data_IF_557783628271
#
_entry.id   IF_557783628271
#
_cell.length_a   1.000
_cell.length_b   1.000
_cell.length_c   1.000
_cell.angle_alpha   90.00
_cell.angle_beta   90.00
_cell.angle_gamma   90.00
#
_symmetry.space_group_name_H-M   'P 1'
#
loop_
_entity.id
_entity.type
_entity.pdbx_description
1 polymer ?
#
# COMPACT_ATOMS: atom_id res chain seq x y z
N UNK A 1 28.55 -27.06 -9.86
CA UNK A 1 27.01 -26.48 -9.96
C UNK A 1 27.08 -25.23 -8.58
N UNK A 2 26.89 -23.51 -8.72
CA UNK A 2 26.81 -23.05 -7.47
C UNK A 2 25.70 -22.78 -7.18
N UNK A 3 25.70 -23.36 -5.80
CA UNK A 3 24.40 -23.45 -5.31
C UNK A 3 24.63 -21.94 -4.00
N UNK A 4 23.31 -21.49 -3.79
CA UNK A 4 23.39 -20.12 -2.80
C UNK A 4 22.22 -20.62 -1.59
N UNK A 5 22.78 -20.00 -0.69
CA UNK A 5 21.48 -20.28 0.53
C UNK A 5 20.69 -19.33 1.13
N UNK A 6 19.71 -19.14 0.27
CA UNK A 6 18.25 -18.15 0.83
C UNK A 6 17.28 -18.85 1.70
N UNK A 7 17.04 -17.70 2.43
CA UNK A 7 15.59 -18.14 3.48
C UNK A 7 14.28 -18.21 1.99
N UNK A 8 12.89 -18.63 2.80
CA UNK A 8 12.11 -18.71 1.92
C UNK A 8 11.66 -17.34 1.50
N UNK A 9 12.16 -16.44 2.15
CA UNK A 9 11.49 -14.71 2.03
C UNK A 9 12.86 -14.21 0.86
N UNK A 10 14.23 -14.25 0.88
CA UNK A 10 14.87 -14.07 -0.07
C UNK A 10 14.58 -14.74 -1.18
N UNK A 11 14.11 -15.82 -1.24
CA UNK A 11 13.93 -16.82 -2.55
C UNK A 11 12.59 -16.27 -3.18
N UNK A 12 12.10 -15.23 -2.31
CA UNK A 12 10.40 -15.06 -2.86
C UNK A 12 10.87 -13.94 -3.37
N UNK A 13 11.37 -12.77 -2.90
CA UNK A 13 12.37 -11.75 -3.17
C UNK A 13 12.95 -11.63 -4.37
N UNK A 14 13.94 -12.96 -4.67
CA UNK A 14 14.59 -12.98 -5.79
C UNK A 14 13.85 -13.77 -6.75
N UNK A 15 12.84 -14.38 -6.70
CA UNK A 15 12.09 -15.00 -7.51
C UNK A 15 10.77 -13.59 -7.95
N UNK A 16 10.26 -12.78 -7.44
CA UNK A 16 9.31 -11.97 -7.75
C UNK A 16 8.17 -12.55 -7.34
N UNK A 17 8.13 -13.22 -6.13
CA UNK A 17 6.87 -14.59 -6.00
C UNK A 17 6.47 -14.35 -4.86
N UNK A 18 4.91 -14.72 -4.36
CA UNK A 18 4.58 -14.65 -2.93
C UNK A 18 5.39 -15.81 -2.47
N UNK A 19 5.30 -15.52 -0.48
CA UNK A 19 6.37 -16.30 0.20
C UNK A 19 5.58 -17.94 -0.11
N UNK A 20 4.23 -18.23 -0.32
CA UNK A 20 3.51 -19.58 -0.48
C UNK A 20 4.09 -19.90 -1.92
N UNK A 21 3.98 -19.48 -2.86
CA UNK A 21 4.43 -19.62 -4.35
C UNK A 21 5.81 -20.07 -4.13
N UNK A 22 6.76 -19.57 -3.15
CA UNK A 22 8.52 -19.73 -2.94
C UNK A 22 8.45 -21.20 -2.43
N UNK A 23 7.78 -21.70 -1.58
CA UNK A 23 7.19 -22.66 -0.29
C UNK A 23 7.01 -24.09 -1.79
N UNK A 24 6.31 -23.67 -2.24
CA UNK A 24 5.35 -24.46 -3.62
C UNK A 24 6.79 -25.06 -4.68
N UNK A 25 6.94 -24.14 -4.77
CA UNK A 25 8.81 -24.37 -5.64
C UNK A 25 9.83 -25.22 -5.25
N UNK A 26 9.88 -24.82 -4.22
CA UNK A 26 11.19 -25.68 -3.00
C UNK A 26 10.52 -27.13 -3.20
N UNK A 27 9.20 -27.18 -2.94
CA UNK A 27 8.98 -28.21 -2.79
C UNK A 27 8.27 -28.80 -4.38
N UNK A 28 8.07 -28.48 -5.16
CA UNK A 28 8.17 -29.16 -6.42
C UNK A 28 9.37 -29.81 -7.20
N UNK A 29 10.55 -28.33 -7.43
CA UNK A 29 11.90 -28.94 -7.40
C UNK A 29 12.95 -29.85 -6.36
N UNK A 30 12.01 -29.77 -5.37
CA UNK A 30 12.77 -30.80 -4.44
C UNK A 30 14.40 -29.70 -3.64
N UNK A 31 14.52 -28.85 -3.65
CA UNK A 31 15.57 -28.10 -3.08
C UNK A 31 16.08 -28.07 -1.81
N UNK A 32 16.93 -28.84 -1.29
CA UNK A 32 17.17 -29.46 -0.14
C UNK A 32 17.18 -27.80 1.46
N UNK A 33 16.96 -28.65 2.18
CA UNK A 33 16.57 -27.47 3.36
C UNK A 33 17.67 -27.75 4.41
N UNK A 34 18.42 -26.73 4.61
CA UNK A 34 19.55 -26.95 5.92
C UNK A 34 19.15 -25.98 6.62
N UNK A 35 18.26 -26.86 8.15
CA UNK A 35 18.40 -25.94 9.26
C UNK A 35 19.82 -25.19 9.67
N UNK A 36 19.82 -23.69 9.65
CA UNK A 36 20.96 -23.63 10.30
C UNK A 36 21.40 -23.44 11.57
N UNK A 37 21.96 -23.02 12.13
CA UNK A 37 22.98 -22.91 14.24
C UNK A 37 21.49 -22.12 14.87
N UNK A 38 20.95 -21.15 14.20
CA UNK A 38 20.34 -20.20 14.46
C UNK A 38 18.87 -20.13 14.68
N UNK A 39 18.71 -21.66 14.01
CA UNK A 39 16.86 -22.81 13.77
C UNK A 39 16.49 -21.99 12.62
N UNK A 40 17.10 -21.12 11.58
CA UNK A 40 16.89 -20.75 10.53
C UNK A 40 16.59 -21.66 9.38
N UNK A 41 15.62 -21.63 8.36
CA UNK A 41 15.51 -22.30 7.37
C UNK A 41 16.44 -22.04 6.19
N UNK A 42 17.33 -22.48 6.01
CA UNK A 42 17.84 -21.95 4.59
C UNK A 42 17.65 -22.89 3.47
N UNK A 43 17.69 -22.49 2.51
CA UNK A 43 17.36 -23.55 1.41
C UNK A 43 18.03 -23.69 0.23
N UNK A 44 19.25 -24.24 -0.29
CA UNK A 44 20.18 -24.90 -1.38
C UNK A 44 19.57 -24.49 -2.07
N UNK A 45 19.85 -23.52 -3.37
CA UNK A 45 19.21 -23.29 -4.45
C UNK A 45 19.90 -23.15 -5.49
N UNK A 46 19.91 -24.10 -6.67
CA UNK A 46 21.41 -24.16 -7.61
C UNK A 46 20.78 -22.56 -8.29
N UNK A 47 21.90 -21.98 -9.16
CA UNK A 47 21.71 -20.56 -9.26
C UNK A 47 21.24 -20.50 -10.97
N UNK A 48 21.15 -21.77 -11.30
CA UNK A 48 20.39 -22.16 -12.63
C UNK A 48 19.50 -21.82 -12.63
N UNK A 49 18.23 -21.93 -11.73
CA UNK A 49 17.17 -22.36 -11.26
C UNK A 49 16.45 -20.76 -10.85
N UNK A 50 17.75 -19.56 -10.56
CA UNK A 50 17.06 -18.63 -10.56
C UNK A 50 17.20 -17.47 -11.72
N UNK A 51 15.93 -16.84 -12.20
CA UNK A 51 16.25 -16.04 -13.05
C UNK A 51 16.88 -15.36 -13.22
N UNK A 52 18.31 -15.50 -14.06
CA UNK A 52 19.38 -14.55 -14.14
C UNK A 52 18.61 -13.01 -14.72
N UNK A 53 18.92 -11.92 -13.62
CA UNK A 53 18.13 -10.43 -14.16
C UNK A 53 18.28 -9.79 -15.43
N UNK A 54 18.67 -10.99 -16.58
CA UNK A 54 18.27 -10.29 -17.97
C UNK A 54 16.95 -10.94 -18.83
N UNK A 55 16.54 -12.67 -17.87
CA UNK A 55 15.63 -13.07 -18.67
C UNK A 55 13.46 -12.78 -17.61
N UNK A 56 13.67 -11.39 -16.93
CA UNK A 56 12.71 -10.97 -16.57
C UNK A 56 11.54 -10.25 -17.93
N UNK A 57 12.15 -10.41 -18.64
CA UNK A 57 11.00 -9.55 -19.83
C UNK A 57 10.87 -10.72 -21.16
N UNK A 58 10.79 -12.11 -21.10
CA UNK A 58 10.60 -12.93 -22.18
C UNK A 58 10.02 -14.70 -21.62
N UNK A 59 8.85 -14.89 -21.94
CA UNK A 59 7.71 -15.93 -21.44
C UNK A 59 7.91 -16.45 -20.41
N UNK A 60 6.59 -16.58 -19.70
CA UNK A 60 5.80 -17.43 -18.78
C UNK A 60 4.47 -17.34 -19.28
N UNK A 61 4.30 -18.82 -20.48
CA UNK A 61 3.42 -19.41 -20.51
C UNK A 61 2.54 -19.84 -18.97
N UNK A 62 1.65 -19.39 -18.40
CA UNK A 62 0.82 -19.51 -17.68
C UNK A 62 0.61 -18.52 -16.08
N UNK A 63 -0.86 -17.98 -16.50
CA UNK A 63 -1.02 -16.55 -15.71
C UNK A 63 -0.55 -16.97 -14.11
N UNK A 64 -0.14 -16.19 -13.72
CA UNK A 64 0.10 -15.17 -12.57
C UNK A 64 -1.04 -14.40 -12.49
N UNK A 65 -2.29 -14.17 -12.03
CA UNK A 65 -3.10 -12.75 -11.97
C UNK A 65 -1.99 -11.49 -11.49
N UNK A 66 -2.14 -10.45 -11.98
CA UNK A 66 -0.81 -9.44 -11.93
C UNK A 66 -1.96 -9.11 -10.80
N UNK A 67 -1.65 -9.29 -9.28
CA UNK A 67 -2.07 -9.13 -7.97
C UNK A 67 -1.72 -7.51 -7.54
N UNK A 68 -1.49 -6.78 -8.79
CA UNK A 68 -2.09 -5.46 -8.47
C UNK A 68 -3.71 -4.86 -8.71
N UNK A 69 -3.96 -3.87 -8.43
CA UNK A 69 -5.49 -3.37 -8.62
C UNK A 69 -5.25 -2.99 -10.53
N UNK A 70 -6.41 -3.79 -10.83
CA UNK A 70 -6.81 -3.31 -12.22
C UNK A 70 -6.81 -1.85 -12.60
N UNK A 71 -6.79 -1.39 -13.75
CA UNK A 71 -6.72 0.20 -14.35
C UNK A 71 -8.31 0.63 -13.63
N UNK A 72 -9.30 -0.64 -13.88
CA UNK A 72 -10.53 0.08 -13.45
C UNK A 72 -11.24 0.51 -11.72
N UNK A 73 -10.30 -0.62 -10.83
CA UNK A 73 -10.41 -0.28 -9.64
C UNK A 73 -9.68 0.82 -9.31
N UNK A 74 -8.48 1.16 -9.73
CA UNK A 74 -7.99 2.25 -9.81
C UNK A 74 -8.52 3.70 -10.00
N UNK A 75 -9.04 3.56 -11.00
CA UNK A 75 -10.67 4.51 -11.18
C UNK A 75 -11.44 4.73 -10.38
N UNK A 76 -12.12 4.18 -9.97
CA UNK A 76 -12.95 3.34 -8.95
C UNK A 76 -12.33 4.14 -7.61
N UNK A 77 -11.50 4.16 -7.24
CA UNK A 77 -10.94 4.41 -6.08
C UNK A 77 -10.55 6.27 -6.12
N UNK A 78 -9.87 6.51 -7.27
CA UNK A 78 -9.15 7.66 -7.89
C UNK A 78 -11.29 8.62 -7.55
N UNK A 79 -12.26 8.09 -7.96
CA UNK A 79 -13.49 9.03 -8.29
C UNK A 79 -14.07 8.88 -6.90
N UNK A 80 -14.06 7.93 -5.93
CA UNK A 80 -14.14 7.98 -4.51
C UNK A 80 -13.19 8.83 -3.72
N UNK A 81 -11.65 9.03 -3.81
CA UNK A 81 -11.25 10.18 -3.29
C UNK A 81 -11.53 11.46 -3.62
N UNK A 82 -12.35 11.67 -5.20
CA UNK A 82 -12.49 12.84 -5.41
C UNK A 82 -13.43 13.11 -4.44
N UNK A 83 -14.63 12.19 -4.69
CA UNK A 83 -16.33 12.51 -3.82
C UNK A 83 -15.95 12.88 -2.54
N UNK A 84 -14.92 12.00 -2.13
CA UNK A 84 -15.02 12.36 -0.32
C UNK A 84 -14.22 13.35 -0.35
N UNK A 85 -13.22 14.23 -1.09
CA UNK A 85 -12.72 15.01 -1.21
C UNK A 85 -13.92 16.31 -1.29
N UNK A 86 -14.22 16.08 -1.99
CA UNK A 86 -15.95 17.35 -2.12
C UNK A 86 -16.94 17.39 -1.36
N UNK A 87 -16.79 16.52 -0.56
CA UNK A 87 -17.69 16.32 0.88
C UNK A 87 -17.06 17.12 1.97
N UNK A 88 -16.04 16.78 2.41
CA UNK A 88 -14.68 17.45 3.44
C UNK A 88 -14.66 18.80 2.95
N UNK A 89 -14.76 19.55 1.62
CA UNK A 89 -14.35 20.64 1.28
C UNK A 89 -15.70 21.47 1.56
N UNK A 90 -16.83 20.34 1.52
CA UNK A 90 -18.14 21.25 1.70
C UNK A 90 -18.54 21.58 3.26
N UNK A 91 -18.47 20.26 3.76
CA UNK A 91 -18.28 20.44 5.20
C UNK A 91 -17.33 21.73 5.98
N UNK A 92 -16.20 22.38 5.31
CA UNK A 92 -15.10 23.11 5.53
C UNK A 92 -15.89 24.33 5.16
N UNK A 93 -16.83 24.58 4.56
CA UNK A 93 -17.29 25.73 3.86
C UNK A 93 -18.46 25.80 4.56
N UNK A 94 -19.24 25.18 5.29
CA UNK A 94 -20.53 25.04 6.10
C UNK A 94 -19.83 25.33 7.97
N UNK A 95 -18.80 25.15 8.22
CA UNK A 95 -18.40 25.41 9.31
C UNK A 95 -17.64 26.73 9.26
N UNK A 96 -16.96 27.18 8.42
CA UNK A 96 -16.45 28.86 8.38
C UNK A 96 -17.27 29.63 8.27
N UNK A 97 -18.92 29.28 7.54
CA UNK A 97 -19.88 30.41 7.61
C UNK A 97 -20.54 30.27 8.81
N UNK A 98 -20.36 29.16 9.27
CA UNK A 98 -21.33 29.47 11.13
C UNK A 98 -20.34 30.10 11.91
N UNK A 99 -18.99 29.66 11.64
CA UNK A 99 -18.06 30.85 12.43
C UNK A 99 -18.25 31.98 12.02
N UNK A 100 -18.56 32.62 11.06
CA UNK A 100 -18.36 33.83 10.98
C UNK A 100 -19.89 34.54 11.19
N UNK A 101 -20.94 33.43 11.36
CA UNK A 101 -21.79 33.81 11.77
C UNK A 101 -21.95 34.51 13.27
N UNK A 102 -21.41 33.22 13.69
CA UNK A 102 -21.08 33.62 15.19
C UNK A 102 -20.17 34.72 15.68
N UNK A 103 -19.50 34.96 14.69
CA UNK A 103 -18.63 36.31 14.83
C UNK A 103 -19.23 37.63 14.83
N UNK A 104 -19.84 37.16 13.59
CA UNK A 104 -20.62 38.66 13.20
C UNK A 104 -21.76 39.14 14.36
N UNK A 105 -22.45 38.00 14.93
CA UNK A 105 -23.64 38.14 16.28
C UNK A 105 -22.91 38.69 17.38
N UNK A 106 -21.52 38.11 17.78
CA UNK A 106 -20.89 38.53 18.57
C UNK A 106 -20.50 39.97 18.73
N UNK A 107 -19.99 40.44 17.54
CA UNK A 107 -19.56 41.46 17.74
C UNK A 107 -21.09 42.82 17.24
N UNK A 108 -21.97 42.37 16.82
CA UNK A 108 -23.14 43.20 17.22
C UNK A 108 -23.91 43.15 18.45
N UNK A 109 -23.51 42.31 19.08
CA UNK A 109 -24.17 42.06 20.77
C UNK A 109 -22.85 43.26 21.32
N UNK A 110 -21.84 42.89 21.54
CA UNK A 110 -20.90 43.92 21.93
C UNK A 110 -21.10 45.24 21.48
N UNK A 111 -21.33 45.87 20.40
CA UNK A 111 -21.46 47.14 20.30
C UNK A 111 -23.01 47.49 20.77
N UNK A 112 -23.84 46.90 20.38
CA UNK A 112 -25.44 46.98 21.20
C UNK A 112 -24.94 47.39 22.88
N UNK A 113 -24.11 46.58 23.17
CA UNK A 113 -24.01 46.65 24.90
C UNK A 113 -23.29 48.23 25.41
N UNK A 114 -22.41 48.29 24.50
CA UNK A 114 -21.64 49.56 24.71
C UNK A 114 -22.24 51.15 24.73
N UNK A 115 -23.23 50.82 23.91
CA UNK A 115 -24.40 52.45 23.39
C UNK A 115 -25.04 51.93 24.54
N UNK A 116 -25.49 51.02 24.91
CA UNK A 116 -26.28 51.24 26.25
C UNK A 116 -25.98 51.81 27.54
N UNK A 117 -24.21 51.41 27.93
CA UNK A 117 -23.60 51.63 28.44
C UNK A 117 -23.00 53.22 28.65
N UNK A 118 -23.02 53.34 27.44
CA UNK A 118 -21.95 55.05 27.13
C UNK A 118 -22.94 56.04 25.91
N UNK A 119 -23.81 55.89 26.15
CA UNK A 119 -24.93 56.87 25.75
C UNK A 119 -25.96 56.90 26.79
#
# INVERSE_FOLDING_TARGET
MKTESLTYRELADRLGVKLESARKTVQRKRWQKVTANDGTIRILVPVESLPSSRDMSQDSPGGSPSDGPSAAEIAILEERIQGLQALVESERRRADAAEADREAWRVQAQKGLFARLFG
#
